data_IF_728071680302
#
_entry.id   IF_728071680302
#
_cell.length_a   1.000
_cell.length_b   1.000
_cell.length_c   1.000
_cell.angle_alpha   90.00
_cell.angle_beta   90.00
_cell.angle_gamma   90.00
#
_symmetry.space_group_name_H-M   'P 1'
#
loop_
_entity.id
_entity.type
_entity.pdbx_description
1 polymer ?
#
# COMPACT_ATOMS: atom_id res chain seq x y z
N UNK A 1 -8.51 -7.82 29.05
CA UNK A 1 -9.46 -7.64 28.35
C UNK A 1 -9.40 -7.73 26.63
N UNK A 2 -9.90 -8.41 25.63
CA UNK A 2 -9.93 -8.56 24.70
C UNK A 2 -10.26 -6.71 24.28
N UNK A 3 -9.49 -6.10 23.13
CA UNK A 3 -9.64 -5.06 22.29
C UNK A 3 -10.21 -5.42 21.05
N UNK A 4 -11.43 -4.96 20.64
CA UNK A 4 -12.10 -5.24 19.14
C UNK A 4 -11.67 -3.62 18.69
N UNK A 5 -11.06 -3.23 17.65
CA UNK A 5 -10.59 -2.43 16.40
C UNK A 5 -10.89 -2.65 15.52
N UNK A 6 -11.67 -1.59 14.77
CA UNK A 6 -12.36 -1.90 13.34
C UNK A 6 -11.23 -1.44 12.06
N UNK A 7 -10.92 -2.72 12.05
CA UNK A 7 -9.60 -1.92 10.80
C UNK A 7 -10.63 -1.93 9.12
N UNK A 8 -10.19 -1.31 8.16
CA UNK A 8 -10.45 -1.36 6.35
C UNK A 8 -9.41 -1.06 5.66
N UNK A 9 -9.77 -1.55 4.54
CA UNK A 9 -9.32 -1.72 3.33
C UNK A 9 -9.93 -1.22 2.54
N UNK A 10 -9.04 -0.61 1.43
CA UNK A 10 -9.58 0.83 0.36
C UNK A 10 -9.21 -0.22 -0.89
N UNK A 11 -10.03 -0.72 -1.49
CA UNK A 11 -9.88 -1.67 -2.86
C UNK A 11 -10.20 -0.47 -4.04
N UNK A 12 -9.14 -0.09 -4.88
CA UNK A 12 -10.24 0.52 -5.58
C UNK A 12 -9.55 0.28 -6.98
N UNK A 13 -9.89 1.02 -8.14
CA UNK A 13 -9.13 1.02 -9.45
C UNK A 13 -8.89 3.06 -9.67
N UNK A 14 -7.76 3.03 -10.45
CA UNK A 14 -7.64 3.70 -11.17
C UNK A 14 -8.78 4.26 -12.54
N UNK A 15 -9.50 5.21 -12.75
CA UNK A 15 -10.48 5.63 -13.94
C UNK A 15 -10.36 6.41 -14.74
N UNK A 16 -8.87 6.72 -14.78
CA UNK A 16 -7.97 8.04 -15.56
C UNK A 16 -7.29 7.24 -16.35
N UNK A 17 -7.54 7.30 -17.48
CA UNK A 17 -5.95 6.90 -18.86
C UNK A 17 -5.01 8.00 -18.87
N UNK A 18 -3.76 7.70 -19.16
CA UNK A 18 -2.46 8.66 -18.97
C UNK A 18 -3.00 8.84 -20.32
N UNK A 19 -3.69 8.20 -21.46
CA UNK A 19 -3.80 8.82 -22.88
C UNK A 19 -4.53 10.08 -22.99
N UNK A 20 -5.51 9.89 -21.84
CA UNK A 20 -6.77 11.10 -21.59
C UNK A 20 -6.09 12.54 -21.07
N UNK A 21 -5.27 11.67 -20.12
CA UNK A 21 -5.42 12.98 -18.73
C UNK A 21 -3.55 13.16 -18.57
N UNK A 22 -3.38 14.09 -17.91
CA UNK A 22 -1.62 14.47 -18.00
C UNK A 22 -1.48 13.44 -16.37
N UNK A 23 -0.35 13.01 -16.19
CA UNK A 23 -0.10 12.48 -15.18
C UNK A 23 -0.21 12.44 -13.91
N UNK A 24 0.02 14.14 -13.45
CA UNK A 24 -0.18 14.87 -12.72
C UNK A 24 -1.48 15.36 -11.74
N UNK A 25 -2.62 15.40 -13.20
CA UNK A 25 -3.73 15.61 -12.92
C UNK A 25 -4.79 14.07 -12.46
N UNK A 26 -3.66 13.03 -12.57
CA UNK A 26 -4.86 11.64 -12.50
C UNK A 26 -4.15 11.42 -11.11
N UNK A 27 -2.36 11.57 -10.33
CA UNK A 27 -2.45 11.89 -8.93
C UNK A 27 -3.34 12.94 -8.26
N UNK A 28 -3.89 14.13 -8.84
CA UNK A 28 -4.75 14.82 -8.17
C UNK A 28 -6.14 14.29 -7.99
N UNK A 29 -6.57 13.57 -8.66
CA UNK A 29 -7.75 12.97 -9.32
C UNK A 29 -8.08 11.81 -8.02
N UNK A 30 -6.58 10.91 -8.51
CA UNK A 30 -6.79 10.20 -7.33
C UNK A 30 -7.14 10.31 -6.11
N UNK A 31 -5.90 11.19 -5.30
CA UNK A 31 -5.69 11.42 -4.15
C UNK A 31 -7.39 12.11 -3.81
N UNK A 32 -8.14 12.72 -4.70
CA UNK A 32 -8.88 13.31 -4.14
C UNK A 32 -10.35 12.06 -4.09
N UNK A 33 -10.48 11.17 -4.92
CA UNK A 33 -11.48 9.90 -4.48
C UNK A 33 -10.45 8.43 -3.69
N UNK A 34 -9.94 9.07 -2.99
CA UNK A 34 -9.37 8.28 -1.91
C UNK A 34 -9.24 9.17 -0.66
N UNK A 35 -9.48 10.61 -0.75
CA UNK A 35 -9.91 11.23 0.59
C UNK A 35 -11.62 11.07 0.91
N UNK A 36 -12.53 11.01 -0.28
CA UNK A 36 -13.70 10.70 -0.18
C UNK A 36 -13.86 9.41 0.11
N UNK A 37 -13.47 7.60 -0.01
CA UNK A 37 -13.51 6.52 0.67
C UNK A 37 -12.68 6.53 2.32
N UNK A 38 -11.88 7.54 2.52
CA UNK A 38 -11.25 7.59 3.64
C UNK A 38 -12.29 8.56 4.50
N UNK A 39 -13.31 9.21 3.74
CA UNK A 39 -14.23 9.96 4.98
C UNK A 39 -15.04 9.12 5.32
N UNK A 40 -15.52 7.58 4.32
CA UNK A 40 -16.86 6.74 3.80
C UNK A 40 -16.22 5.95 5.55
N UNK A 41 -14.52 5.52 5.49
CA UNK A 41 -13.97 4.78 6.40
C UNK A 41 -14.21 5.15 7.69
N UNK A 42 -13.90 6.42 7.36
CA UNK A 42 -14.09 7.19 8.90
C UNK A 42 -15.87 6.91 9.32
N UNK A 43 -17.20 7.60 8.44
CA UNK A 43 -18.16 7.25 8.75
C UNK A 43 -18.74 5.42 9.30
N UNK A 44 -18.09 4.73 9.01
CA UNK A 44 -17.92 3.57 9.59
C UNK A 44 -17.48 2.91 10.69
N UNK A 45 -16.64 4.24 11.09
CA UNK A 45 -16.11 3.75 12.33
C UNK A 45 -14.53 3.15 12.42
N UNK A 46 -14.25 3.31 11.20
CA UNK A 46 -13.05 2.90 11.40
C UNK A 46 -11.48 3.42 11.82
N UNK A 47 -10.50 2.47 12.44
CA UNK A 47 -9.58 2.92 13.29
C UNK A 47 -8.38 2.63 12.73
N UNK A 48 -7.98 1.89 11.74
CA UNK A 48 -7.04 1.24 11.22
C UNK A 48 -7.18 1.05 9.91
N UNK A 49 -6.65 1.61 9.06
CA UNK A 49 -7.17 2.13 7.33
C UNK A 49 -5.47 2.01 6.72
N UNK A 50 -6.02 0.79 5.68
CA UNK A 50 -4.79 0.56 4.63
C UNK A 50 -5.16 0.81 3.10
N UNK A 51 -4.40 1.53 2.25
CA UNK A 51 -4.75 1.84 0.97
C UNK A 51 -4.18 1.04 0.26
N UNK A 52 -4.54 0.73 -1.09
CA UNK A 52 -3.57 -0.31 -2.07
C UNK A 52 -2.44 0.12 -2.44
N UNK A 53 -1.50 -0.18 -3.16
CA UNK A 53 -0.49 -0.20 -3.29
C UNK A 53 -0.36 0.90 -4.28
N UNK A 54 0.45 2.04 -3.99
CA UNK A 54 0.86 3.53 -4.95
C UNK A 54 -0.33 3.85 -5.67
N UNK A 55 -1.11 4.04 -4.37
CA UNK A 55 -2.49 4.46 -4.02
C UNK A 55 -2.64 5.41 -5.25
N UNK A 56 -2.10 6.43 -5.39
CA UNK A 56 -2.69 7.70 -6.38
C UNK A 56 -2.30 8.27 -7.52
N UNK A 57 -2.48 6.53 -8.52
CA UNK A 57 -1.87 6.71 -9.75
C UNK A 57 -2.58 5.47 -9.93
N UNK A 58 -2.45 5.35 -11.61
CA UNK A 58 -2.41 4.06 -12.08
C UNK A 58 -0.94 2.95 -11.85
N UNK A 59 -1.41 1.73 -11.86
CA UNK A 59 -0.08 0.19 -11.91
C UNK A 59 0.62 0.72 -13.10
N UNK A 60 1.81 2.45 -12.93
CA UNK A 60 2.54 2.18 -14.34
C UNK A 60 3.65 1.38 -14.63
N UNK A 61 3.83 0.27 -13.91
CA UNK A 61 4.88 -0.75 -13.84
C UNK A 61 5.26 -1.24 -14.75
N UNK A 62 3.81 -1.19 -15.72
CA UNK A 62 3.24 -1.89 -16.88
C UNK A 62 4.38 -1.77 -18.08
N UNK A 63 4.80 -0.36 -17.57
CA UNK A 63 5.80 0.22 -18.74
C UNK A 63 7.01 0.85 -17.96
N UNK A 64 8.21 0.44 -18.82
CA UNK A 64 9.39 1.60 -18.79
C UNK A 64 9.24 2.50 -19.00
N UNK A 65 9.12 3.98 -18.84
CA UNK A 65 8.69 5.07 -19.17
C UNK A 65 9.42 6.35 -18.06
N UNK A 66 10.19 6.74 -17.85
CA UNK A 66 10.67 8.09 -16.75
C UNK A 66 9.79 9.15 -16.70
N UNK A 67 8.84 9.18 -17.47
CA UNK A 67 8.19 9.66 -17.27
C UNK A 67 6.87 10.08 -15.80
N UNK A 68 6.79 8.82 -15.46
CA UNK A 68 6.07 8.63 -14.39
C UNK A 68 6.66 9.07 -12.97
N UNK A 69 7.92 9.38 -13.25
CA UNK A 69 8.79 9.82 -11.74
C UNK A 69 8.59 11.48 -11.58
N UNK A 70 7.65 11.76 -12.43
CA UNK A 70 7.11 13.23 -11.89
C UNK A 70 6.22 12.81 -11.11
N UNK A 71 5.42 12.13 -10.47
CA UNK A 71 4.78 11.72 -9.05
C UNK A 71 5.41 11.43 -7.99
N UNK A 72 6.30 11.00 -7.82
CA UNK A 72 7.32 10.59 -7.01
C UNK A 72 7.41 12.25 -5.72
N UNK A 73 7.04 11.81 -4.89
CA UNK A 73 7.47 13.09 -4.07
C UNK A 73 8.42 12.29 -2.49
N UNK A 74 9.05 13.47 -1.45
CA UNK A 74 9.35 12.76 -0.43
C UNK A 74 8.44 12.44 0.69
N UNK A 75 8.61 11.89 1.59
CA UNK A 75 7.80 11.87 3.19
C UNK A 75 8.58 11.91 4.34
N UNK A 76 8.25 13.14 4.57
CA UNK A 76 6.86 14.03 4.13
C UNK A 76 6.82 14.80 3.07
N UNK A 77 5.64 14.75 2.64
CA UNK A 77 5.40 15.38 0.95
C UNK A 77 3.94 16.20 1.17
N UNK A 78 3.62 16.15 -0.02
CA UNK A 78 2.68 17.03 0.06
C UNK A 78 0.84 15.71 0.13
N UNK A 79 1.37 14.55 -0.20
CA UNK A 79 0.10 13.80 -0.07
C UNK A 79 -0.10 13.21 1.39
N UNK A 80 1.17 13.04 1.87
CA UNK A 80 1.24 12.63 3.46
C UNK A 80 0.66 13.90 4.51
N UNK A 81 1.30 15.22 4.13
CA UNK A 81 0.14 16.15 4.79
C UNK A 81 -1.00 16.49 4.49
N UNK A 82 -1.94 16.01 3.50
CA UNK A 82 -3.05 15.88 3.40
C UNK A 82 -3.69 14.64 4.46
N UNK A 83 -2.92 13.65 4.51
CA UNK A 83 -3.38 12.25 4.91
C UNK A 83 -3.41 12.76 6.54
N UNK A 84 -2.39 13.26 6.96
CA UNK A 84 -2.25 14.06 8.41
C UNK A 84 -3.04 14.34 9.02
N UNK A 85 -4.04 15.75 8.24
CA UNK A 85 -4.81 16.30 8.91
C UNK A 85 -5.94 15.11 8.87
N UNK A 86 -6.36 14.53 7.64
CA UNK A 86 -7.69 13.42 7.94
C UNK A 86 -7.04 12.76 9.30
N UNK A 87 -6.32 11.84 9.13
CA UNK A 87 -5.97 11.06 10.63
C UNK A 87 -6.13 11.88 11.80
N UNK A 88 -5.76 12.50 11.94
CA UNK A 88 -6.04 13.55 13.14
C UNK A 88 -7.63 14.08 13.48
N UNK A 89 -8.49 14.23 12.15
CA UNK A 89 -9.50 14.46 12.09
C UNK A 89 -10.69 13.72 12.35
N UNK A 90 -10.45 12.47 11.92
CA UNK A 90 -11.18 11.14 12.25
C UNK A 90 -10.39 10.28 13.38
N UNK A 91 -9.31 10.68 13.84
CA UNK A 91 -8.67 9.59 14.40
C UNK A 91 -8.32 7.97 14.48
N UNK A 92 -7.78 8.32 13.43
CA UNK A 92 -7.14 6.68 12.11
C UNK A 92 -6.08 7.01 11.57
N UNK A 93 -5.44 5.88 12.66
CA UNK A 93 -3.98 5.22 11.67
C UNK A 93 -4.51 4.61 10.08
N UNK A 94 -2.97 5.67 9.59
CA UNK A 94 -3.43 5.65 8.00
C UNK A 94 -2.38 4.68 7.55
N UNK A 95 -2.31 4.08 6.80
CA UNK A 95 -0.93 3.35 6.36
C UNK A 95 -1.03 3.63 4.88
N UNK A 96 -0.28 4.29 3.82
CA UNK A 96 -0.12 4.89 2.48
C UNK A 96 0.98 4.78 1.48
N UNK A 97 0.64 3.80 1.17
CA UNK A 97 1.83 3.23 0.25
C UNK A 97 1.25 4.60 -1.09
N UNK A 98 2.93 4.66 -1.30
CA UNK A 98 3.51 5.98 -2.36
C UNK A 98 4.37 5.58 -2.98
N UNK A 99 4.90 6.64 -4.18
CA UNK A 99 6.04 6.49 -4.86
C UNK A 99 6.86 7.85 -4.10
N UNK A 100 7.79 7.01 -3.29
CA UNK A 100 8.77 8.26 -2.69
C UNK A 100 9.87 8.56 -3.52
N UNK A 101 10.40 9.50 -3.26
CA UNK A 101 11.79 10.23 -3.45
C UNK A 101 12.56 10.96 -2.57
N UNK A 102 13.39 10.70 -1.62
CA UNK A 102 14.15 11.04 -0.58
C UNK A 102 15.21 12.18 -1.37
N UNK A 103 15.54 11.90 -2.38
CA UNK A 103 16.82 12.58 -2.74
C UNK A 103 16.90 12.43 -4.76
N UNK A 104 17.31 13.10 -5.16
CA UNK A 104 17.43 13.29 -6.61
C UNK A 104 18.05 12.13 -6.95
N UNK A 105 16.87 11.26 -8.11
CA UNK A 105 17.61 10.32 -8.46
C UNK A 105 17.09 8.51 -7.45
N UNK A 106 16.81 8.83 -6.25
CA UNK A 106 16.56 7.99 -5.27
C UNK A 106 15.06 7.54 -5.47
N UNK A 107 14.43 6.42 -5.55
CA UNK A 107 12.67 6.07 -6.04
C UNK A 107 12.56 4.69 -5.39
N UNK A 108 12.05 4.87 -4.06
CA UNK A 108 11.57 3.50 -3.49
C UNK A 108 9.60 3.64 -3.88
N UNK A 109 9.29 2.54 -3.61
CA UNK A 109 8.30 1.76 -3.32
C UNK A 109 7.34 1.89 -1.50
N UNK A 110 6.93 3.13 -1.52
CA UNK A 110 7.24 3.46 0.46
C UNK A 110 6.09 3.18 0.72
N UNK A 111 5.45 2.88 2.33
CA UNK A 111 4.48 2.74 2.93
C UNK A 111 4.50 3.81 3.87
N UNK A 112 3.79 5.02 4.16
CA UNK A 112 4.19 5.58 5.16
C UNK A 112 2.64 5.18 6.24
N UNK A 113 3.06 5.71 7.62
CA UNK A 113 2.63 4.94 8.50
C UNK A 113 2.26 6.25 9.60
N UNK A 114 0.74 6.81 9.93
CA UNK A 114 0.09 7.89 10.38
C UNK A 114 -0.58 7.12 11.53
N UNK A 115 -0.21 7.86 12.19
CA UNK A 115 -0.60 7.76 14.06
C UNK A 115 -2.64 8.58 14.06
N UNK A 116 -3.09 8.34 14.54
CA UNK A 116 -4.45 8.86 14.88
C UNK A 116 -4.71 9.92 15.00
N UNK A 117 -3.71 10.77 16.02
CA UNK A 117 -3.23 12.23 15.93
C UNK A 117 -2.60 12.90 14.66
N UNK A 118 -2.25 12.35 13.78
CA UNK A 118 -1.78 13.08 12.69
C UNK A 118 -0.51 12.64 12.55
N UNK A 119 0.27 12.44 13.37
CA UNK A 119 1.85 12.56 13.30
C UNK A 119 2.29 10.97 12.71
N UNK A 120 3.09 11.28 11.55
CA UNK A 120 3.96 10.57 10.72
C UNK A 120 4.84 9.50 12.04
N UNK A 121 4.29 8.26 12.03
CA UNK A 121 5.29 7.22 12.77
C UNK A 121 6.99 7.06 12.33
N UNK A 122 6.86 6.57 11.00
CA UNK A 122 7.87 6.29 10.04
C UNK A 122 7.23 5.61 8.60
N UNK A 123 8.38 4.96 7.95
CA UNK A 123 7.98 4.56 6.36
C UNK A 123 8.50 3.17 6.78
N UNK A 124 7.83 2.52 5.71
CA UNK A 124 8.38 1.12 5.17
C UNK A 124 8.63 0.78 3.96
N UNK A 125 9.92 0.83 3.10
CA UNK A 125 9.76 1.10 2.01
C UNK A 125 10.34 -0.64 1.54
N UNK A 126 9.44 -1.37 0.22
CA UNK A 126 9.55 -2.41 -0.38
C UNK A 126 10.77 -2.89 -0.25
N UNK A 127 11.27 -4.19 -0.17
CA UNK A 127 12.57 -4.76 0.15
C UNK A 127 12.58 -5.47 -0.90
N UNK A 128 11.35 -6.48 -1.35
CA UNK A 128 11.45 -7.27 -2.91
C UNK A 128 11.03 -6.82 -4.06
N UNK A 129 11.79 -6.21 -5.01
CA UNK A 129 11.45 -5.41 -6.39
C UNK A 129 11.15 -6.16 -7.12
N UNK A 130 9.70 -6.84 -7.87
CA UNK A 130 9.79 -7.50 -8.82
C UNK A 130 10.03 -7.38 -10.31
N UNK A 131 10.46 -7.99 -11.16
CA UNK A 131 10.88 -7.74 -12.97
C UNK A 131 10.31 -8.99 -13.28
N UNK A 132 9.48 -8.85 -14.23
CA UNK A 132 8.69 -10.00 -14.71
C UNK A 132 7.81 -9.64 -15.63
N UNK A 133 8.02 -10.48 -16.72
CA UNK A 133 6.14 -10.53 -17.66
C UNK A 133 4.98 -10.90 -16.40
N UNK A 134 3.47 -10.45 -16.86
CA UNK A 134 3.70 -9.54 -18.46
C UNK A 134 3.81 -7.98 -18.23
N UNK A 135 4.19 -7.40 -16.92
CA UNK A 135 4.65 -6.21 -16.76
C UNK A 135 4.67 -5.67 -15.48
N UNK A 136 5.20 -6.43 -14.43
CA UNK A 136 5.97 -5.63 -13.25
C UNK A 136 7.62 -5.62 -13.14
N UNK A 137 7.71 -4.35 -14.23
CA UNK A 137 8.83 -3.91 -14.25
C UNK A 137 8.79 -2.99 -13.42
N UNK A 138 8.69 -3.12 -12.33
CA UNK A 138 9.35 -2.29 -11.08
C UNK A 138 10.81 -1.85 -10.50
N UNK A 139 11.65 -2.86 -10.84
CA UNK A 139 13.17 -2.30 -10.81
C UNK A 139 13.76 -1.43 -11.94
N UNK A 140 12.76 -0.81 -12.66
CA UNK A 140 13.22 0.48 -13.80
C UNK A 140 12.84 1.40 -12.67
N UNK A 141 12.04 1.52 -12.02
CA UNK A 141 11.34 2.69 -10.85
C UNK A 141 12.11 2.93 -9.68
N UNK A 142 11.88 1.27 -8.91
CA UNK A 142 12.45 1.20 -7.34
C UNK A 142 13.37 0.90 -6.94
N UNK A 143 14.45 0.83 -6.03
CA UNK A 143 15.43 0.29 -5.32
C UNK A 143 15.05 -0.35 -4.14
N UNK A 144 15.49 -1.50 -4.06
CA UNK A 144 15.63 -2.11 -2.82
C UNK A 144 15.49 -1.67 -1.90
N UNK A 145 14.15 -1.62 -0.45
CA UNK A 145 14.43 -1.35 0.75
C UNK A 145 15.21 -1.11 1.57
N UNK A 146 15.37 -0.09 2.11
CA UNK A 146 17.00 0.12 2.83
C UNK A 146 16.17 0.33 4.64
N UNK A 147 15.38 0.20 5.13
CA UNK A 147 14.64 0.18 6.73
C UNK A 147 14.36 -0.77 6.94
N UNK A 148 14.58 -2.18 6.43
CA UNK A 148 14.28 -3.65 7.30
C UNK A 148 12.94 -3.85 7.53
N UNK A 149 12.57 -4.18 8.44
CA UNK A 149 10.75 -3.94 8.80
C UNK A 149 10.74 -4.04 10.02
N UNK A 150 9.99 -2.66 10.48
CA UNK A 150 9.60 -2.09 11.20
C UNK A 150 8.48 -2.16 11.38
N UNK A 151 8.10 -2.08 12.77
CA UNK A 151 6.50 -2.32 13.41
C UNK A 151 6.65 -1.18 14.37
N UNK A 152 5.07 -0.13 14.40
CA UNK A 152 5.08 0.90 14.48
C UNK A 152 4.12 0.90 15.56
N UNK A 153 4.03 1.33 16.72
CA UNK A 153 3.55 1.55 18.04
C UNK A 153 2.35 2.36 17.56
N UNK A 154 1.36 2.44 17.39
CA UNK A 154 -0.05 3.28 17.37
C UNK A 154 -0.62 3.15 18.49
N UNK A 155 -1.68 4.22 18.30
CA UNK A 155 -2.99 4.55 18.94
C UNK A 155 -3.70 3.20 19.59
N UNK A 156 -3.84 2.59 18.17
CA UNK A 156 -4.77 0.69 18.11
C UNK A 156 -3.93 -0.14 18.33
N UNK A 157 -2.96 -0.09 17.76
CA UNK A 157 -2.58 -1.54 17.69
C UNK A 157 -0.94 -1.40 17.36
N UNK A 158 -0.36 -2.41 17.31
CA UNK A 158 0.89 -2.20 16.93
C UNK A 158 1.01 -2.69 14.98
N UNK A 159 1.45 -2.21 13.70
CA UNK A 159 1.16 -2.15 12.83
C UNK A 159 2.61 -2.40 11.61
N UNK A 160 2.54 -3.81 10.98
CA UNK A 160 3.61 -4.38 9.89
C UNK A 160 3.17 -4.13 8.64
N UNK A 161 3.87 -3.47 8.02
CA UNK A 161 4.09 -3.28 6.47
C UNK A 161 4.73 -4.14 5.30
N UNK A 162 4.22 -4.54 4.51
CA UNK A 162 4.60 -6.03 3.59
C UNK A 162 3.95 -5.84 2.30
N UNK A 163 4.90 -4.67 1.24
CA UNK A 163 4.36 -4.70 0.10
C UNK A 163 4.44 -5.83 -1.14
N UNK A 164 3.23 -6.13 -1.47
CA UNK A 164 2.55 -7.00 -2.37
C UNK A 164 3.72 -8.34 -2.69
N UNK A 165 4.98 -8.11 -3.39
CA UNK A 165 5.44 -9.33 -3.89
C UNK A 165 6.65 -9.87 -2.62
N UNK A 166 6.81 -8.90 -1.77
CA UNK A 166 7.08 -9.20 -0.16
C UNK A 166 6.69 -10.64 0.29
N UNK A 167 5.36 -10.75 0.12
CA UNK A 167 4.29 -12.06 0.62
C UNK A 167 5.33 -12.77 -0.06
N UNK A 168 5.90 -13.46 -0.60
CA UNK A 168 6.80 -14.26 -1.27
C UNK A 168 7.43 -14.90 -0.60
N UNK A 169 8.23 -13.97 0.71
CA UNK A 169 9.82 -13.95 1.03
C UNK A 169 9.47 -14.35 2.36
N UNK A 170 9.01 -15.20 3.22
CA UNK A 170 8.40 -15.60 4.63
C UNK A 170 9.47 -14.93 5.70
N UNK A 171 10.45 -14.39 5.53
CA UNK A 171 11.48 -13.75 6.30
C UNK A 171 11.44 -12.58 6.84
N UNK A 172 10.65 -12.21 5.58
CA UNK A 172 10.32 -10.43 6.21
C UNK A 172 9.26 -10.68 7.45
N UNK A 173 7.74 -11.96 7.00
CA UNK A 173 6.79 -11.73 7.44
C UNK A 173 7.33 -12.34 8.89
N UNK A 174 8.08 -13.10 9.15
CA UNK A 174 9.08 -13.75 10.46
C UNK A 174 8.98 -12.70 11.01
N UNK A 175 10.02 -11.57 10.95
CA UNK A 175 10.70 -10.51 11.23
C UNK A 175 9.80 -9.85 11.78
N UNK A 176 8.68 -9.37 10.94
CA UNK A 176 7.53 -8.92 11.32
C UNK A 176 6.92 -9.21 12.58
N UNK A 177 7.02 -10.50 12.85
CA UNK A 177 6.09 -10.93 14.03
C UNK A 177 6.92 -11.55 15.33
N UNK A 178 8.11 -11.19 15.06
CA UNK A 178 9.42 -11.12 15.89
C UNK A 178 9.47 -9.74 16.80
N UNK A 179 8.82 -8.64 15.64
CA UNK A 179 9.12 -7.06 16.04
C UNK A 179 7.62 -6.85 16.99
N UNK A 180 6.94 -7.77 17.39
CA UNK A 180 5.60 -8.01 17.69
C UNK A 180 4.63 -7.36 17.26
N UNK A 181 4.53 -7.27 15.53
CA UNK A 181 3.34 -6.83 15.23
C UNK A 181 2.25 -7.54 15.13
N UNK A 182 0.79 -6.74 15.82
CA UNK A 182 -0.84 -7.39 15.58
C UNK A 182 -1.38 -7.75 14.54
N UNK A 183 -0.86 -6.43 14.09
CA UNK A 183 -1.36 -6.81 12.43
C UNK A 183 -0.65 -6.34 11.08
N UNK A 184 -0.15 -7.15 10.03
CA UNK A 184 0.48 -6.39 9.03
C UNK A 184 -0.24 -6.79 7.92
N UNK A 185 -0.01 -5.20 7.10
CA UNK A 185 -0.93 -4.87 6.00
C UNK A 185 0.25 -5.39 4.97
N UNK A 186 -0.56 -5.90 4.16
CA UNK A 186 -0.09 -6.25 2.79
C UNK A 186 -0.79 -5.47 1.34
N UNK A 187 -0.45 -4.00 0.93
CA UNK A 187 -1.10 -3.76 -0.20
C UNK A 187 -0.21 -3.73 -1.39
N UNK A 188 -1.17 -3.79 -2.25
CA UNK A 188 -0.60 -4.92 -3.33
C UNK A 188 -1.57 -3.95 -4.73
N UNK A 189 -0.85 -4.95 -6.18
CA UNK A 189 -0.73 -4.67 -7.38
C UNK A 189 -0.61 -5.59 -7.88
N UNK A 190 -1.99 -6.95 -8.12
CA UNK A 190 -1.34 -8.09 -8.72
C UNK A 190 -2.42 -8.56 -9.26
N UNK A 191 -2.19 -9.19 -10.46
CA UNK A 191 -3.44 -9.76 -11.53
C UNK A 191 -4.08 -10.64 -11.35
N UNK A 192 -4.97 -11.15 -12.70
CA UNK A 192 -5.25 -12.44 -12.45
C UNK A 192 -4.51 -13.67 -13.19
N UNK A 193 -4.24 -14.61 -12.77
CA UNK A 193 -3.67 -15.94 -13.34
C UNK A 193 -2.24 -16.04 -12.60
N UNK A 194 -1.36 -15.52 -13.04
CA UNK A 194 0.36 -16.16 -12.67
C UNK A 194 -0.02 -16.65 -11.20
N UNK A 195 -0.18 -15.80 -10.19
CA UNK A 195 -0.22 -15.69 -8.14
C UNK A 195 -1.33 -15.82 -7.34
N UNK A 196 -1.85 -15.73 -8.32
CA UNK A 196 -3.72 -15.15 -8.19
C UNK A 196 -3.62 -16.79 -6.90
N UNK A 197 -3.54 -17.76 -7.43
CA UNK A 197 -4.06 -18.85 -6.13
C UNK A 197 -2.82 -19.02 -4.61
N UNK A 198 -1.98 -18.36 -4.64
CA UNK A 198 -1.11 -17.51 -3.96
C UNK A 198 -1.51 -16.67 -2.48
N UNK A 199 -2.76 -15.61 -3.15
CA UNK A 199 -3.24 -14.44 -2.99
C UNK A 199 -3.51 -15.23 -1.46
N UNK A 200 -4.49 -16.70 -1.33
CA UNK A 200 -5.17 -17.24 -0.42
C UNK A 200 -4.31 -17.86 0.51
N UNK A 201 -3.40 -18.64 -0.06
CA UNK A 201 -2.36 -19.17 0.86
C UNK A 201 -1.24 -18.28 1.40
N UNK A 202 -0.78 -17.93 0.89
CA UNK A 202 0.48 -17.01 1.13
C UNK A 202 0.21 -16.17 2.69
N UNK A 203 -1.11 -15.55 2.47
CA UNK A 203 -1.43 -14.65 3.46
C UNK A 203 -1.90 -15.24 4.80
N UNK A 204 -3.02 -16.13 4.99
CA UNK A 204 -3.23 -16.96 6.33
C UNK A 204 -1.94 -17.52 6.50
N UNK A 205 -0.67 -18.64 5.79
CA UNK A 205 -0.01 -18.71 6.30
C UNK A 205 1.06 -17.97 7.29
N UNK A 206 1.18 -16.78 6.55
CA UNK A 206 1.74 -16.02 7.41
C UNK A 206 1.08 -15.12 8.95
N UNK A 207 -0.25 -14.93 8.33
CA UNK A 207 -1.12 -15.00 9.84
C UNK A 207 -0.30 -15.97 11.15
N UNK A 208 -1.02 -17.31 10.65
CA UNK A 208 -1.02 -18.42 11.58
C UNK A 208 0.66 -18.71 12.08
N UNK A 209 1.52 -18.59 11.33
CA UNK A 209 2.53 -18.79 11.84
C UNK A 209 3.20 -17.76 12.45
N UNK A 210 2.67 -16.49 12.20
CA UNK A 210 3.48 -15.29 13.33
C UNK A 210 2.41 -15.12 14.32
N UNK A 211 1.55 -15.45 14.67
CA UNK A 211 0.02 -14.93 15.40
C UNK A 211 -0.30 -13.81 15.59
N UNK A 212 -0.49 -13.36 14.37
CA UNK A 212 -0.92 -11.67 13.98
C UNK A 212 -2.33 -11.53 12.52
N UNK A 213 -2.76 -10.85 12.68
CA UNK A 213 -3.54 -10.38 11.62
C UNK A 213 -3.13 -9.98 10.64
N UNK A 214 -3.65 -10.48 9.48
CA UNK A 214 -3.03 -9.76 8.08
C UNK A 214 -4.36 -8.93 7.44
N UNK A 215 -4.02 -8.26 7.23
CA UNK A 215 -4.55 -7.23 6.29
C UNK A 215 -4.14 -7.18 4.70
N UNK A 216 -5.17 -8.10 3.64
CA UNK A 216 -4.46 -8.24 2.44
C UNK A 216 -5.23 -6.83 1.50
N UNK A 217 -4.64 -6.21 1.00
CA UNK A 217 -5.33 -5.09 0.29
C UNK A 217 -5.09 -4.96 -1.62
N UNK A 218 -5.99 -5.37 -2.53
CA UNK A 218 -5.34 -5.30 -3.94
C UNK A 218 -6.05 -3.94 -4.37
N UNK A 219 -5.35 -3.66 -6.07
CA UNK A 219 -6.13 -2.85 -6.57
C UNK A 219 -7.46 -3.97 -7.01
N UNK A 220 -8.67 -3.27 -8.00
CA UNK A 220 -9.37 -4.25 -9.13
C UNK A 220 -9.99 -3.45 -9.94
N UNK A 221 -10.25 -4.02 -11.09
CA UNK A 221 -10.74 -3.70 -12.24
C UNK A 221 -9.46 -3.72 -13.21
N UNK A 222 -9.39 -2.92 -14.99
CA UNK A 222 -8.53 -2.82 -15.39
C UNK A 222 -8.10 -1.92 -15.50
N UNK A 223 -6.83 -1.11 -15.88
CA UNK A 223 -6.30 0.22 -15.85
C UNK A 223 -5.60 0.15 -17.09
N UNK A 224 -6.24 1.14 -18.12
CA UNK A 224 -6.14 1.37 -19.19
C UNK A 224 -4.63 2.37 -19.28
N UNK A 225 -3.81 2.56 -20.35
CA UNK A 225 -4.08 2.00 -21.64
C UNK A 225 -3.78 0.61 -21.68
N UNK A 226 -2.94 0.20 -20.73
CA UNK A 226 -2.47 -1.42 -20.72
C UNK A 226 -2.93 -2.72 -20.70
N UNK A 227 -2.62 -3.78 -21.65
CA UNK A 227 -3.73 -4.64 -21.83
C UNK A 227 -2.92 -5.77 -20.44
N UNK A 228 -2.60 -5.01 -19.71
CA UNK A 228 -1.36 -6.23 -18.28
C UNK A 228 -2.07 -7.28 -17.86
N UNK A 229 -3.71 -7.27 -17.86
CA UNK A 229 -4.46 -7.68 -17.05
C UNK A 229 -5.46 -7.23 -16.04
N UNK A 230 -6.50 -7.68 -15.38
CA UNK A 230 -7.04 -7.82 -14.70
C UNK A 230 -6.96 -7.90 -12.97
N UNK A 231 -6.82 -6.70 -12.39
CA UNK A 231 -6.31 -6.51 -10.97
C UNK A 231 -8.01 -7.50 -10.05
N UNK A 232 -7.77 -8.51 -9.63
CA UNK A 232 -8.79 -9.29 -9.04
C UNK A 232 -9.45 -8.74 -7.99
N UNK A 233 -9.42 -7.68 -7.37
CA UNK A 233 -9.79 -7.24 -6.21
C UNK A 233 -9.32 -8.62 -4.82
N UNK A 234 -10.24 -8.87 -4.30
CA UNK A 234 -10.45 -10.21 -3.30
C UNK A 234 -9.40 -9.48 -2.25
N UNK A 235 -9.64 -8.31 -1.50
CA UNK A 235 -9.28 -7.75 -0.63
C UNK A 235 -9.88 -8.51 0.87
N UNK A 236 -8.69 -9.18 2.07
CA UNK A 236 -9.57 -9.43 2.82
C UNK A 236 -8.71 -9.23 4.33
N UNK A 237 -9.21 -9.54 5.32
CA UNK A 237 -8.07 -9.98 6.56
C UNK A 237 -8.46 -11.72 6.90
N UNK A 238 -7.25 -12.19 7.68
CA UNK A 238 -6.99 -13.04 8.28
C UNK A 238 -6.28 -13.26 9.22
N UNK A 239 -6.22 -14.51 10.16
CA UNK A 239 -6.14 -14.75 11.34
C UNK A 239 -5.10 -16.11 10.98
#
# INVERSE_FOLDING_TARGET
>A
MARNIRCGLIQSSCDWSPVEFDITEIKRLMIAKHVDLVEQAARDAVKILCLQEIFYGPYFCCEEDARWKVIAEPIPGPTTAIFQEIAQKYEMVMVLPIYETPAPGEFYNTASVIDADGSLLGIYRKNHIPHCAPGFWEKFYFSPGDKGYPVFTTRYGKVGVYICYDRHFPEGARVLGLNGAEIVFNPSATVSGLSEYLWKLEQPACAVANQYFVGAINRVGIEKPWEFGEFYGQSYFCD
#
